data_IF_186452032384
#
_entry.id   IF_186452032384
#
_cell.length_a   1.000
_cell.length_b   1.000
_cell.length_c   1.000
_cell.angle_alpha   90.00
_cell.angle_beta   90.00
_cell.angle_gamma   90.00
#
_symmetry.space_group_name_H-M   'P 1'
#
loop_
_entity.id
_entity.type
_entity.pdbx_description
1 polymer ?
#
# COMPACT_ATOMS: atom_id res chain seq x y z
N UNK A 1 -8.74 -12.04 0.51
CA UNK A 1 -9.23 -12.04 1.45
C UNK A 1 -9.14 -10.23 2.02
N UNK A 2 -10.38 -9.40 2.08
CA UNK A 2 -10.39 -8.19 2.50
C UNK A 2 -9.85 -7.90 3.77
N UNK A 3 -8.97 -6.70 3.87
CA UNK A 3 -8.66 -6.80 5.30
C UNK A 3 -8.96 -6.55 6.76
N UNK A 4 -8.52 -7.26 7.25
CA UNK A 4 -9.96 -7.11 8.74
C UNK A 4 -10.48 -5.59 8.87
N UNK A 5 -11.81 -5.95 9.47
CA UNK A 5 -12.61 -4.59 9.85
C UNK A 5 -11.30 -4.17 10.79
N UNK A 6 -11.62 -4.93 11.79
CA UNK A 6 -10.44 -4.26 13.25
C UNK A 6 -9.14 -3.71 12.42
N UNK A 7 -8.25 -4.31 11.42
CA UNK A 7 -7.45 -3.41 11.36
C UNK A 7 -7.29 -1.95 10.65
N UNK A 8 -8.41 -2.16 9.48
CA UNK A 8 -9.11 -0.65 8.91
C UNK A 8 -9.51 0.04 10.14
N UNK A 9 -10.42 0.18 10.81
CA UNK A 9 -10.47 0.95 12.02
C UNK A 9 -9.11 1.10 13.04
N UNK A 10 -8.26 0.45 13.14
CA UNK A 10 -6.99 0.72 13.74
C UNK A 10 -6.19 1.42 12.97
N UNK A 11 -6.04 1.55 11.38
CA UNK A 11 -5.26 2.20 10.44
C UNK A 11 -6.13 3.76 10.15
N UNK A 12 -7.17 3.88 10.86
CA UNK A 12 -7.54 5.07 11.26
C UNK A 12 -7.12 6.09 12.48
N UNK A 13 -6.79 5.25 13.36
CA UNK A 13 -6.36 5.85 14.71
C UNK A 13 -4.71 5.88 14.66
N UNK A 14 -4.76 7.55 14.57
CA UNK A 14 -2.99 7.93 14.78
C UNK A 14 -2.17 7.10 15.84
N UNK A 15 -2.80 7.09 16.77
CA UNK A 15 -2.06 6.40 17.96
C UNK A 15 -1.52 4.70 17.42
N UNK A 16 -2.28 4.41 17.11
CA UNK A 16 -1.95 2.73 16.07
C UNK A 16 -0.29 3.06 15.63
N UNK A 17 -0.05 4.14 14.38
CA UNK A 17 0.99 4.32 14.17
C UNK A 17 1.90 5.01 15.00
N UNK A 18 1.99 5.71 15.50
CA UNK A 18 2.37 6.45 16.75
C UNK A 18 3.59 5.73 17.72
N UNK A 19 2.18 4.64 17.91
CA UNK A 19 2.84 3.40 19.37
C UNK A 19 2.00 4.30 20.36
N UNK A 20 1.01 5.33 20.43
CA UNK A 20 0.37 5.75 21.03
C UNK A 20 -1.42 5.10 20.96
N UNK A 21 -2.10 3.92 20.96
CA UNK A 21 -3.26 3.88 21.14
C UNK A 21 -4.06 4.09 22.39
N UNK A 22 -5.05 4.90 21.88
CA UNK A 22 -6.16 5.26 23.18
C UNK A 22 -6.57 3.82 23.28
N UNK A 23 -7.64 3.51 24.15
CA UNK A 23 -8.06 2.53 24.79
C UNK A 23 -7.59 0.97 24.24
N UNK A 24 -6.38 1.01 24.62
CA UNK A 24 -5.44 -0.86 24.21
C UNK A 24 -6.29 -1.75 25.29
N UNK A 25 -7.18 -1.38 26.43
CA UNK A 25 -7.52 -2.13 27.12
C UNK A 25 -8.72 -3.07 26.51
N UNK A 26 -8.94 -2.33 25.27
CA UNK A 26 -10.55 -2.51 24.77
C UNK A 26 -10.20 -3.38 23.79
N UNK A 27 -9.12 -3.97 23.05
CA UNK A 27 -8.41 -4.41 22.10
C UNK A 27 -8.50 -5.68 22.31
N UNK A 28 -7.85 -6.55 21.30
CA UNK A 28 -7.78 -8.12 21.44
C UNK A 28 -6.08 -8.09 22.19
N UNK A 29 -5.26 -8.95 22.20
CA UNK A 29 -4.13 -9.11 22.44
C UNK A 29 -3.26 -9.20 21.26
N UNK A 30 -4.00 -9.73 20.30
CA UNK A 30 -2.98 -9.54 18.95
C UNK A 30 -3.98 -9.76 17.39
N UNK A 31 -3.40 -8.96 16.85
CA UNK A 31 -4.52 -8.29 15.29
C UNK A 31 -3.62 -9.34 13.94
N UNK A 32 -4.24 -10.56 13.37
CA UNK A 32 -3.34 -10.94 12.62
C UNK A 32 -4.34 -10.69 11.22
N UNK A 33 -3.36 -10.25 10.33
CA UNK A 33 -3.98 -9.83 8.68
C UNK A 33 -2.84 -10.53 7.98
N UNK A 34 -3.54 -11.12 6.77
CA UNK A 34 -2.85 -11.75 5.22
C UNK A 34 -3.51 -11.16 4.65
N UNK A 35 -1.93 -10.94 3.87
CA UNK A 35 -1.80 -10.35 2.68
C UNK A 35 -1.88 -11.61 1.23
N UNK A 36 -2.33 -12.00 0.75
CA UNK A 36 -2.28 -13.53 -0.19
C UNK A 36 -1.78 -12.11 -1.47
N UNK A 37 -0.16 -12.83 -2.21
CA UNK A 37 0.31 -12.43 -2.75
C UNK A 37 -0.22 -13.12 -4.34
N UNK A 38 0.42 -14.34 -4.45
CA UNK A 38 0.03 -14.95 -5.62
C UNK A 38 0.08 -16.94 -5.41
N UNK A 39 -0.01 -17.71 -6.15
CA UNK A 39 -0.34 -19.43 -5.94
C UNK A 39 -0.23 -19.76 -4.84
N UNK A 40 -1.25 -19.54 -3.96
CA UNK A 40 -1.34 -19.61 -2.44
C UNK A 40 -0.40 -19.14 -1.25
N UNK A 41 0.32 -18.44 -1.95
CA UNK A 41 1.81 -17.60 -0.98
C UNK A 41 0.78 -16.56 -0.64
N UNK A 42 1.03 -15.84 0.69
CA UNK A 42 0.44 -14.87 1.74
C UNK A 42 1.88 -14.60 2.43
N UNK A 43 2.06 -13.17 2.73
CA UNK A 43 2.50 -12.31 4.00
C UNK A 43 1.83 -12.58 5.41
N UNK A 44 2.21 -12.96 6.04
CA UNK A 44 1.07 -13.22 7.48
C UNK A 44 2.24 -11.68 8.25
N UNK A 45 1.31 -11.07 8.73
CA UNK A 45 1.37 -9.81 9.78
C UNK A 45 0.70 -10.09 10.94
N UNK A 46 1.60 -10.49 11.73
CA UNK A 46 0.51 -10.45 13.52
C UNK A 46 1.35 -9.21 14.06
N UNK A 47 0.57 -8.27 14.54
CA UNK A 47 0.97 -6.90 15.28
C UNK A 47 -0.07 -7.65 17.10
N UNK A 48 1.15 -7.16 17.82
CA UNK A 48 0.87 -7.24 19.37
C UNK A 48 0.36 -6.20 19.90
N UNK A 49 -1.39 -5.92 20.11
CA UNK A 49 -1.48 -4.78 20.38
C UNK A 49 -1.03 -3.56 21.50
N UNK A 50 -1.29 -4.62 22.74
CA UNK A 50 -0.43 -4.22 24.11
C UNK A 50 1.20 -3.40 23.48
N UNK A 51 2.20 -4.05 23.26
CA UNK A 51 3.00 -3.85 22.91
C UNK A 51 3.61 -3.45 21.88
N UNK A 52 2.71 -3.25 21.13
CA UNK A 52 3.15 -2.72 19.35
C UNK A 52 3.92 -3.40 18.68
N UNK A 53 4.70 -5.02 19.07
CA UNK A 53 5.45 -5.48 18.12
C UNK A 53 4.92 -6.35 17.04
N UNK A 54 5.66 -6.42 16.30
CA UNK A 54 5.00 -7.08 14.75
C UNK A 54 5.97 -8.40 14.41
N UNK A 55 4.84 -9.73 14.39
CA UNK A 55 5.88 -10.38 13.62
C UNK A 55 5.42 -11.37 12.23
N UNK A 56 6.23 -11.17 11.40
CA UNK A 56 6.23 -11.07 9.98
C UNK A 56 6.25 -12.60 9.75
N UNK A 57 5.68 -13.14 8.55
CA UNK A 57 5.57 -14.52 8.07
C UNK A 57 5.52 -15.08 6.54
N UNK A 58 5.89 -16.00 6.47
CA UNK A 58 5.09 -16.26 5.01
C UNK A 58 4.27 -17.66 5.00
N UNK A 59 3.20 -17.71 4.68
CA UNK A 59 2.50 -18.66 4.64
C UNK A 59 2.31 -18.83 3.23
N UNK A 60 2.98 -20.59 2.67
CA UNK A 60 3.38 -21.27 1.79
C UNK A 60 1.99 -21.68 1.56
N UNK A 61 1.78 -22.05 -0.56
CA UNK A 61 0.71 -22.78 -0.88
C UNK A 61 0.25 -24.34 0.05
N UNK A 62 -0.88 -24.36 0.35
CA UNK A 62 -1.50 -25.24 1.07
C UNK A 62 -0.94 -25.51 2.65
N UNK A 63 -0.23 -24.98 3.17
CA UNK A 63 0.50 -24.48 4.46
C UNK A 63 -0.85 -23.74 5.34
N UNK A 64 -1.17 -24.22 6.57
CA UNK A 64 -1.72 -23.57 6.93
C UNK A 64 -1.24 -22.45 7.63
N UNK A 65 0.30 -22.87 8.46
CA UNK A 65 1.10 -22.19 9.44
C UNK A 65 1.85 -21.23 8.48
N UNK A 66 1.78 -20.08 8.94
CA UNK A 66 3.16 -19.30 8.18
C UNK A 66 4.13 -19.79 8.89
N UNK A 67 5.88 -19.87 8.42
CA UNK A 67 6.74 -19.74 8.58
C UNK A 67 7.36 -18.43 8.71
N UNK A 68 7.83 -18.02 10.22
CA UNK A 68 8.41 -16.70 10.56
C UNK A 68 9.61 -15.86 9.82
N UNK A 69 9.51 -14.62 9.52
CA UNK A 69 10.51 -13.80 8.63
C UNK A 69 11.36 -12.76 9.18
N UNK A 70 10.43 -12.51 10.23
CA UNK A 70 11.03 -11.62 10.95
C UNK A 70 10.28 -11.28 11.97
N UNK A 71 11.00 -9.95 13.35
CA UNK A 71 9.72 -9.25 14.75
C UNK A 71 10.72 -8.30 14.42
N UNK A 72 9.77 -7.15 14.81
CA UNK A 72 9.85 -6.25 14.77
C UNK A 72 9.49 -5.33 15.83
N UNK A 73 10.17 -4.52 16.80
CA UNK A 73 9.72 -3.91 18.25
C UNK A 73 9.02 -2.85 17.63
N UNK A 74 7.94 -2.04 18.56
CA UNK A 74 7.62 -0.83 17.90
C UNK A 74 8.45 0.40 17.39
N UNK A 75 9.34 0.45 18.33
CA UNK A 75 9.99 1.51 18.18
C UNK A 75 11.14 1.13 17.65
N UNK A 76 11.66 0.05 16.60
CA UNK A 76 12.99 -0.56 16.31
C UNK A 76 13.93 -0.90 17.06
N UNK A 77 14.94 -1.46 17.00
CA UNK A 77 15.44 -1.73 15.60
C UNK A 77 14.66 -2.44 14.78
N UNK A 78 14.75 -2.59 13.57
CA UNK A 78 13.82 -3.67 12.74
C UNK A 78 14.33 -4.64 11.98
N UNK A 79 13.79 -5.64 11.50
CA UNK A 79 14.64 -6.96 11.25
C UNK A 79 14.91 -6.66 9.45
N UNK A 80 15.64 -6.98 9.30
CA UNK A 80 15.98 -7.10 7.29
C UNK A 80 15.60 -8.22 6.83
N UNK A 81 14.18 -8.57 7.33
CA UNK A 81 13.44 -9.81 7.05
C UNK A 81 13.45 -9.80 5.70
N UNK A 82 12.93 -8.89 4.99
CA UNK A 82 12.61 -8.70 2.87
C UNK A 82 13.85 -7.44 2.71
N UNK A 83 13.67 -7.52 1.27
CA UNK A 83 15.14 -6.58 0.76
C UNK A 83 13.63 -5.67 0.24
N UNK A 84 13.93 -4.08 0.56
CA UNK A 84 13.09 -3.21 -0.28
C UNK A 84 11.77 -3.43 -1.43
N UNK A 85 13.33 -4.20 -2.08
CA UNK A 85 12.80 -4.15 -3.91
C UNK A 85 11.56 -6.02 -3.82
N UNK A 86 12.05 -7.03 -2.87
CA UNK A 86 10.91 -7.56 -2.54
C UNK A 86 9.16 -7.32 -1.70
N UNK A 87 9.62 -6.58 -1.09
CA UNK A 87 8.34 -5.71 -0.37
C UNK A 87 7.29 -5.02 -1.55
N UNK A 88 8.23 -3.90 -2.20
CA UNK A 88 7.71 -3.29 -3.40
C UNK A 88 6.96 -4.45 -4.47
N UNK A 89 7.57 -5.40 -4.96
CA UNK A 89 7.45 -6.31 -6.39
C UNK A 89 5.95 -7.08 -5.38
N UNK A 90 6.27 -7.44 -4.07
CA UNK A 90 4.95 -8.52 -3.39
C UNK A 90 3.99 -7.32 -3.40
N UNK A 91 3.81 -5.90 -2.80
CA UNK A 91 2.88 -4.64 -2.69
C UNK A 91 2.10 -4.65 -4.52
N UNK A 92 3.03 -4.59 -5.13
CA UNK A 92 2.12 -4.07 -6.49
C UNK A 92 1.08 -5.29 -6.89
N UNK A 93 1.57 -6.62 -6.23
CA UNK A 93 1.06 -7.70 -7.08
C UNK A 93 -0.48 -8.06 -5.66
N UNK A 94 -0.04 -7.50 -4.97
CA UNK A 94 -1.25 -7.22 -3.90
C UNK A 94 -2.11 -6.53 -4.29
N UNK A 95 -1.92 -5.03 -4.98
CA UNK A 95 -2.72 -4.04 -5.12
C UNK A 95 -3.31 -4.35 -6.57
N UNK A 96 -2.62 -5.25 -7.39
CA UNK A 96 -3.48 -5.88 -8.93
C UNK A 96 -4.53 -6.81 -8.59
N UNK A 97 -4.02 -7.50 -7.33
CA UNK A 97 -5.26 -8.49 -6.65
C UNK A 97 -6.66 -8.34 -6.20
N UNK A 98 -6.15 -7.06 -5.31
CA UNK A 98 -6.63 -6.50 -4.37
C UNK A 98 -6.82 -4.66 -4.81
N UNK A 99 -8.03 -4.43 -5.11
CA UNK A 99 -8.38 -3.07 -5.33
C UNK A 99 -8.67 -2.38 -4.05
N UNK A 100 -9.10 -2.95 -2.88
CA UNK A 100 -8.60 -2.61 -1.35
C UNK A 100 -7.24 -2.05 -1.04
N UNK A 101 -6.47 -2.33 -1.58
CA UNK A 101 -5.27 -2.35 -1.28
C UNK A 101 -4.25 -1.54 -2.14
N UNK A 102 -4.58 -0.48 -2.36
CA UNK A 102 -3.57 0.62 -3.25
C UNK A 102 -1.92 0.31 -2.74
N UNK A 103 -1.52 0.66 -4.07
CA UNK A 103 -0.06 0.70 -4.08
C UNK A 103 0.66 2.37 -4.51
N UNK A 104 1.67 2.96 -3.48
CA UNK A 104 1.65 2.76 -2.41
C UNK A 104 0.52 3.03 -1.50
N UNK A 105 0.25 2.15 -0.04
CA UNK A 105 -0.52 2.22 0.53
C UNK A 105 -0.13 1.10 1.96
N UNK A 106 -1.34 0.66 2.24
CA UNK A 106 -1.61 0.07 3.78
C UNK A 106 -0.79 -0.81 4.04
N UNK A 107 -0.41 -2.07 2.66
CA UNK A 107 0.54 -2.69 2.58
C UNK A 107 1.96 -2.04 2.76
N UNK A 108 2.38 -0.74 1.85
CA UNK A 108 3.87 -0.38 2.39
C UNK A 108 3.61 0.00 3.70
N UNK A 109 2.66 0.81 4.40
CA UNK A 109 2.60 1.44 5.57
C UNK A 109 2.99 0.09 7.09
N UNK A 110 2.47 -0.67 6.75
CA UNK A 110 2.46 -2.11 7.59
C UNK A 110 3.64 -2.78 7.25
N UNK A 111 4.46 -3.05 6.28
CA UNK A 111 5.21 -4.36 6.42
C UNK A 111 6.61 -3.41 6.18
N UNK A 112 6.97 -1.95 5.30
CA UNK A 112 8.43 -1.34 5.75
C UNK A 112 9.15 -1.29 6.82
N UNK A 113 8.63 -1.45 7.67
CA UNK A 113 9.48 -1.98 8.97
C UNK A 113 10.37 -3.66 8.80
N UNK A 114 10.07 -4.23 8.21
CA UNK A 114 10.46 -5.30 7.97
C UNK A 114 11.67 -5.80 6.75
N UNK A 115 11.61 -4.42 5.54
CA UNK A 115 12.65 -4.25 4.66
C UNK A 115 13.12 -2.77 5.02
N UNK A 116 14.05 -2.83 5.56
CA UNK A 116 14.82 -1.46 6.11
C UNK A 116 15.60 -1.67 4.62
N UNK A 117 15.34 -0.20 4.36
CA UNK A 117 16.26 0.30 2.76
C UNK A 117 17.65 0.11 2.94
N UNK A 118 18.45 0.01 1.74
CA UNK A 118 19.91 0.38 1.75
C UNK A 118 20.26 1.47 1.39
N UNK A 119 21.58 2.08 2.13
CA UNK A 119 21.80 3.49 0.93
C UNK A 119 21.59 3.67 -0.14
N UNK A 120 21.22 2.85 -1.09
CA UNK A 120 21.29 3.12 -2.61
C UNK A 120 19.55 3.44 -2.74
N UNK A 121 18.79 1.91 -1.98
CA UNK A 121 17.23 2.35 -1.81
C UNK A 121 16.55 3.75 -1.05
N UNK A 122 17.66 4.28 0.04
CA UNK A 122 16.76 4.79 1.14
C UNK A 122 15.61 6.14 0.86
N UNK A 123 16.67 6.94 -0.37
CA UNK A 123 15.42 8.19 -0.84
C UNK A 123 14.56 7.55 -1.39
N UNK A 124 14.30 6.51 -2.23
CA UNK A 124 13.11 5.69 -3.12
C UNK A 124 12.39 5.22 -2.30
N UNK A 125 13.04 4.40 -0.95
CA UNK A 125 12.20 3.93 0.21
C UNK A 125 11.20 4.96 0.95
N UNK A 126 12.09 6.18 1.21
CA UNK A 126 11.34 7.38 1.92
C UNK A 126 10.25 7.79 1.36
N UNK A 127 10.30 8.14 0.53
CA UNK A 127 9.42 8.70 -0.48
C UNK A 127 7.64 8.16 -0.64
N UNK A 128 8.34 6.71 -1.06
CA UNK A 128 6.80 5.52 -0.98
C UNK A 128 6.03 5.14 0.41
N UNK A 129 7.21 4.96 1.24
CA UNK A 129 6.43 5.22 2.68
C UNK A 129 5.71 6.65 2.76
N UNK A 130 6.46 7.65 2.86
CA UNK A 130 5.32 8.53 2.66
C UNK A 130 4.37 9.00 1.40
N UNK A 131 4.01 8.58 0.74
CA UNK A 131 3.02 8.17 -0.14
C UNK A 131 2.04 7.26 0.25
N UNK A 132 2.69 5.83 1.09
CA UNK A 132 1.75 4.70 1.44
C UNK A 132 0.98 5.69 2.98
N UNK A 133 1.97 6.46 3.47
CA UNK A 133 1.20 7.09 4.61
C UNK A 133 0.15 8.04 4.28
N UNK A 134 0.61 9.16 3.21
CA UNK A 134 -0.61 9.59 2.33
C UNK A 134 -1.54 9.54 2.19
N UNK A 135 -1.59 8.06 1.39
CA UNK A 135 -2.64 7.28 0.91
C UNK A 135 -3.44 6.84 1.94
N UNK A 136 -3.08 6.41 3.35
CA UNK A 136 -4.15 6.29 3.92
C UNK A 136 -4.84 8.08 4.55
N UNK A 137 -4.85 8.57 3.90
CA UNK A 137 -5.74 10.18 3.81
C UNK A 137 -7.13 9.74 2.89
N UNK A 138 -6.93 8.94 2.19
CA UNK A 138 -8.10 8.51 0.91
C UNK A 138 -9.54 8.69 1.72
N UNK A 139 -10.07 9.96 1.41
CA UNK A 139 -11.28 10.46 2.41
C UNK A 139 -12.49 9.05 1.01
N UNK A 140 -13.25 8.32 1.75
CA UNK A 140 -14.12 7.89 1.33
C UNK A 140 -15.05 8.94 0.35
N UNK A 141 -15.60 9.00 -0.93
CA UNK A 141 -16.21 10.16 -1.20
C UNK A 141 -17.39 10.50 -0.45
N UNK A 142 -17.60 11.93 -0.07
CA UNK A 142 -18.88 11.76 1.34
C UNK A 142 -19.92 10.98 0.22
N UNK A 143 -20.63 10.93 1.14
CA UNK A 143 -22.20 9.96 0.44
C UNK A 143 -23.08 11.12 -0.36
N UNK A 144 -23.40 10.96 -1.20
CA UNK A 144 -24.30 11.99 -1.86
C UNK A 144 -25.23 12.70 -1.06
N UNK A 145 -25.10 14.23 -1.36
CA UNK A 145 -25.31 15.15 -0.38
C UNK A 145 -26.82 14.67 -0.06
N UNK A 146 -27.40 14.04 1.50
CA UNK A 146 -28.37 13.89 2.26
C UNK A 146 -29.02 15.16 2.71
N UNK A 147 -28.99 15.94 1.79
CA UNK A 147 -30.12 17.71 2.23
C UNK A 147 -31.08 17.50 1.20
N UNK A 148 -32.39 17.88 1.52
CA UNK A 148 -33.41 18.37 0.73
C UNK A 148 -33.14 18.51 -0.67
N UNK A 149 -33.58 17.70 -1.83
CA UNK A 149 -33.54 18.52 -2.98
C UNK A 149 -33.85 19.77 -3.18
N UNK A 150 -34.93 20.38 -2.20
CA UNK A 150 -36.12 21.27 -2.61
C UNK A 150 -35.28 22.42 -1.16
N UNK A 151 -35.70 23.38 -1.08
CA UNK A 151 -36.11 24.37 -0.10
C UNK A 151 -36.69 24.17 1.42
N UNK A 152 -36.36 23.65 2.22
CA UNK A 152 -37.11 22.68 3.35
C UNK A 152 -38.09 23.71 3.76
N UNK A 153 -39.10 23.49 4.18
CA UNK A 153 -40.60 24.10 4.54
C UNK A 153 -39.97 24.62 6.09
N UNK A 154 -40.49 26.36 6.63
CA UNK A 154 -39.49 26.82 7.96
C UNK A 154 -39.70 25.30 8.73
N UNK A 155 -40.31 25.16 9.24
CA UNK A 155 -40.47 23.52 10.35
C UNK A 155 -39.30 22.95 10.76
N UNK A 156 -38.64 22.95 9.34
CA UNK A 156 -37.60 21.60 8.93
C UNK A 156 -35.86 22.70 8.61
N UNK A 157 -36.36 23.94 8.65
CA UNK A 157 -34.83 24.75 8.56
C UNK A 157 -33.71 24.21 9.66
N UNK A 158 -33.83 24.20 10.46
CA UNK A 158 -32.68 23.48 11.23
C UNK A 158 -32.03 22.16 10.86
N UNK A 159 -30.86 22.17 11.45
CA UNK A 159 -29.87 21.18 10.94
C UNK A 159 -29.89 19.88 11.41
N UNK A 160 -30.74 20.03 13.10
CA UNK A 160 -31.04 18.84 13.70
C UNK A 160 -32.03 18.01 12.59
N UNK A 161 -32.54 18.01 11.73
CA UNK A 161 -33.68 17.74 10.92
C UNK A 161 -32.99 16.97 9.83
N UNK A 162 -31.69 17.21 9.25
CA UNK A 162 -30.70 17.32 8.25
C UNK A 162 -29.60 16.39 8.81
N UNK A 163 -29.68 15.21 8.47
CA UNK A 163 -28.26 13.97 8.47
C UNK A 163 -26.78 15.45 8.41
N UNK A 164 -26.22 15.39 9.13
CA UNK A 164 -25.07 15.93 9.57
C UNK A 164 -23.74 16.22 8.94
N UNK A 165 -23.15 17.61 8.26
CA UNK A 165 -22.49 17.07 6.75
C UNK A 165 -21.17 16.29 7.37
N UNK A 166 -20.57 15.38 6.71
CA UNK A 166 -20.05 14.73 6.84
C UNK A 166 -18.51 15.76 7.17
N UNK A 167 -17.86 15.46 8.53
CA UNK A 167 -16.98 16.17 9.42
C UNK A 167 -15.81 15.52 8.06
N UNK A 168 -15.02 16.31 7.55
CA UNK A 168 -13.60 16.10 7.44
C UNK A 168 -13.02 15.17 8.49
N UNK A 169 -12.54 13.75 7.41
CA UNK A 169 -12.37 12.99 8.40
C UNK A 169 -10.80 13.42 8.87
N UNK A 170 -10.38 13.22 10.18
CA UNK A 170 -9.32 13.86 10.96
C UNK A 170 -8.56 12.97 10.24
N UNK A 171 -7.24 14.03 9.56
CA UNK A 171 -6.22 13.50 9.10
C UNK A 171 -5.53 12.19 10.09
N UNK A 172 -5.63 10.88 9.63
CA UNK A 172 -4.94 10.05 10.52
C UNK A 172 -3.80 10.41 10.88
N UNK A 173 -2.59 11.32 10.25
CA UNK A 173 -1.16 11.46 10.08
C UNK A 173 -1.06 12.41 9.47
N UNK A 174 -0.22 13.63 10.72
CA UNK A 174 -0.48 15.01 10.18
C UNK A 174 1.43 14.91 9.48
N UNK A 175 1.49 15.73 8.95
CA UNK A 175 2.78 15.85 7.90
C UNK A 175 4.18 15.54 9.13
N UNK A 176 3.86 16.19 10.13
CA UNK A 176 5.26 15.79 10.98
C UNK A 176 5.28 14.69 11.54
N UNK A 177 3.85 13.73 11.45
CA UNK A 177 3.60 12.47 12.24
C UNK A 177 4.34 11.04 10.84
N UNK A 178 4.07 11.59 9.32
CA UNK A 178 4.64 11.45 8.27
C UNK A 178 6.06 11.21 7.94
N UNK A 179 6.84 12.34 8.14
CA UNK A 179 7.84 12.92 7.99
C UNK A 179 8.69 11.51 8.69
N UNK A 180 8.12 11.79 10.38
CA UNK A 180 8.98 10.69 11.29
C UNK A 180 8.97 9.19 11.18
N UNK A 181 7.67 8.70 10.79
CA UNK A 181 7.44 7.54 10.32
C UNK A 181 8.27 7.36 9.14
N UNK A 182 8.23 8.43 8.38
CA UNK A 182 9.31 7.83 7.08
C UNK A 182 10.45 8.21 6.80
N UNK A 183 10.93 8.38 8.27
CA UNK A 183 12.58 8.41 8.01
C UNK A 183 13.46 7.24 8.17
N UNK A 184 14.78 7.44 8.33
CA UNK A 184 15.28 6.45 8.21
C UNK A 184 15.61 5.40 9.42
N UNK A 185 15.26 4.20 8.77
CA UNK A 185 14.92 3.17 9.98
C UNK A 185 16.02 2.63 10.42
N UNK A 186 16.40 2.52 11.53
CA UNK A 186 18.19 1.79 11.60
C UNK A 186 17.67 0.14 11.70
N UNK A 187 18.54 -0.14 10.82
CA UNK A 187 18.65 -1.79 10.73
C UNK A 187 19.35 -2.57 12.12
N UNK A 188 18.75 -3.47 12.37
CA UNK A 188 18.94 -3.75 14.03
C UNK A 188 19.62 -5.51 13.25
N UNK A 189 18.56 -6.34 13.30
CA UNK A 189 19.17 -8.04 13.38
C UNK A 189 18.81 -8.35 11.47
N UNK A 190 19.90 -9.03 11.44
CA UNK A 190 20.39 -9.36 10.12
C UNK A 190 19.40 -11.44 10.15
N UNK A 191 18.27 -10.89 10.36
CA UNK A 191 17.43 -12.42 10.46
C UNK A 191 17.66 -13.13 9.21
N UNK A 192 18.07 -12.65 8.29
CA UNK A 192 18.03 -13.50 6.77
C UNK A 192 19.53 -14.28 7.41
N UNK A 193 20.55 -14.40 7.61
CA UNK A 193 21.69 -15.37 8.13
C UNK A 193 21.52 -16.43 8.83
N UNK A 194 20.05 -16.98 9.66
CA UNK A 194 19.52 -17.74 10.45
C UNK A 194 19.23 -18.91 9.36
N UNK A 195 19.89 -19.92 9.21
CA UNK A 195 18.97 -21.17 8.81
C UNK A 195 18.24 -21.77 8.53
N UNK A 196 16.93 -21.24 9.91
CA UNK A 196 15.55 -21.19 9.59
C UNK A 196 14.79 -20.60 8.62
N UNK A 197 15.80 -19.29 8.22
CA UNK A 197 15.12 -18.52 7.31
C UNK A 197 14.74 -19.02 6.19
N UNK A 198 13.34 -19.06 5.57
CA UNK A 198 12.90 -19.69 4.27
C UNK A 198 13.16 -19.17 2.95
N UNK A 199 14.73 -19.11 2.71
CA UNK A 199 15.64 -18.41 1.68
C UNK A 199 15.07 -19.01 0.06
N UNK A 200 14.34 -20.12 0.14
CA UNK A 200 14.06 -21.08 -1.16
C UNK A 200 12.42 -20.78 -1.50
N UNK A 201 11.88 -20.76 -0.12
CA UNK A 201 10.19 -20.25 -0.49
C UNK A 201 10.02 -18.46 -0.49
N UNK A 202 10.68 -17.59 -0.03
CA UNK A 202 10.68 -16.62 -0.36
C UNK A 202 11.23 -15.95 -1.86
N UNK A 203 12.51 -16.81 -2.18
CA UNK A 203 12.71 -16.89 -3.83
C UNK A 203 11.78 -17.38 -4.64
N UNK A 204 10.96 -17.97 -4.54
CA UNK A 204 10.32 -18.50 -5.73
C UNK A 204 9.18 -17.65 -5.17
N UNK A 205 8.53 -17.12 -4.14
CA UNK A 205 7.14 -15.88 -3.74
C UNK A 205 7.90 -14.73 -5.24
N UNK A 206 9.15 -14.16 -4.84
CA UNK A 206 9.24 -13.20 -5.62
C UNK A 206 9.55 -13.14 -6.76
N UNK A 207 10.21 -14.64 -7.40
CA UNK A 207 10.51 -14.83 -8.80
C UNK A 207 9.23 -15.12 -9.52
N UNK A 208 7.91 -15.11 -8.83
CA UNK A 208 6.29 -15.42 -9.47
C UNK A 208 5.95 -14.10 -9.69
N UNK A 209 6.14 -13.41 -8.78
CA UNK A 209 5.49 -12.06 -8.34
C UNK A 209 5.94 -10.88 -9.48
N UNK A 210 7.11 -11.19 -9.54
CA UNK A 210 8.17 -10.30 -10.86
C UNK A 210 7.79 -11.00 -12.08
N UNK A 211 7.51 -12.43 -12.65
CA UNK A 211 7.10 -12.67 -13.70
C UNK A 211 5.76 -12.74 -14.04
N UNK A 212 4.80 -12.54 -12.83
CA UNK A 212 3.47 -11.81 -12.86
C UNK A 212 3.66 -10.52 -12.97
N UNK A 213 3.91 -9.48 -12.61
CA UNK A 213 3.97 -8.00 -13.35
C UNK A 213 4.37 -7.70 -14.45
N UNK A 214 5.91 -9.12 -14.90
CA UNK A 214 6.29 -8.95 -16.07
C UNK A 214 5.84 -9.34 -17.35
N UNK A 215 4.68 -10.25 -17.10
CA UNK A 215 3.31 -10.51 -18.07
C UNK A 215 2.33 -9.48 -18.10
N UNK A 216 1.89 -8.75 -17.20
CA UNK A 216 1.18 -7.86 -17.38
C UNK A 216 0.56 -6.98 -18.34
N UNK A 217 1.84 -6.49 -18.84
CA UNK A 217 1.77 -5.82 -20.63
C UNK A 217 1.07 -6.69 -21.35
N UNK A 218 1.41 -7.92 -21.55
CA UNK A 218 1.47 -9.11 -22.28
C UNK A 218 -0.65 -9.34 -22.26
N UNK A 219 -1.27 -8.68 -21.86
CA UNK A 219 -2.61 -8.71 -22.19
C UNK A 219 -3.48 -7.48 -23.18
N UNK A 220 -4.23 -7.96 -24.00
CA UNK A 220 -4.04 -7.04 -25.44
C UNK A 220 -4.83 -5.49 -25.36
N UNK A 221 -5.24 -5.77 -24.38
CA UNK A 221 -5.65 -4.03 -24.32
C UNK A 221 -4.62 -2.87 -23.57
N UNK A 222 -3.28 -3.63 -23.33
CA UNK A 222 -1.78 -3.22 -22.71
C UNK A 222 -0.97 -2.92 -23.69
N UNK A 223 -1.20 -4.00 -24.65
CA UNK A 223 -0.03 -4.09 -25.42
C UNK A 223 -0.07 -3.13 -26.61
N UNK A 224 -1.19 -2.60 -26.89
CA UNK A 224 -1.44 -1.10 -27.68
C UNK A 224 -1.35 0.38 -26.85
N UNK A 225 -1.08 0.34 -25.70
CA UNK A 225 -0.52 1.55 -24.37
C UNK A 225 0.76 1.51 -24.02
N UNK A 226 1.36 0.27 -24.51
CA UNK A 226 3.04 0.14 -23.90
C UNK A 226 3.72 1.50 -24.67
N UNK A 227 3.78 1.40 -26.16
CA UNK A 227 4.60 2.85 -26.57
C UNK A 227 4.50 3.82 -26.03
N UNK A 228 2.88 4.13 -25.46
CA UNK A 228 2.84 5.35 -24.25
C UNK A 228 3.39 5.33 -23.12
N UNK A 229 3.19 4.02 -22.29
CA UNK A 229 4.05 4.46 -21.03
C UNK A 229 5.40 4.22 -20.86
N UNK A 230 6.25 3.54 -22.50
CA UNK A 230 7.01 3.49 -22.21
C UNK A 230 8.25 4.92 -22.64
N UNK A 231 7.28 6.04 -23.08
CA UNK A 231 7.40 7.13 -23.37
C UNK A 231 7.52 8.05 -22.40
N UNK A 232 6.47 8.02 -21.46
CA UNK A 232 6.45 8.53 -19.95
C UNK A 232 7.24 7.64 -19.12
N UNK A 233 7.32 6.56 -18.80
CA UNK A 233 8.63 6.06 -18.29
C UNK A 233 9.77 6.23 -18.78
N UNK A 234 10.35 6.46 -19.90
CA UNK A 234 12.11 7.07 -20.57
C UNK A 234 11.93 8.84 -20.18
N UNK A 235 10.70 9.39 -20.29
CA UNK A 235 10.80 10.75 -20.06
C UNK A 235 10.58 11.29 -18.31
N UNK A 236 10.40 10.77 -17.73
CA UNK A 236 9.97 11.00 -16.27
C UNK A 236 8.45 11.90 -16.45
N UNK A 237 7.71 12.00 -17.42
CA UNK A 237 6.97 13.52 -17.53
C UNK A 237 5.57 12.93 -16.82
N UNK A 238 5.03 13.16 -16.51
CA UNK A 238 3.49 12.37 -16.09
C UNK A 238 2.37 13.18 -16.83
N UNK A 239 2.54 14.37 -17.64
CA UNK A 239 1.76 15.61 -18.00
C UNK A 239 1.10 14.35 -19.37
N UNK A 240 1.30 13.53 -20.01
CA UNK A 240 0.91 12.62 -20.30
C UNK A 240 0.13 11.15 -19.95
N UNK A 241 0.28 11.17 -18.71
CA UNK A 241 -0.91 9.94 -17.75
C UNK A 241 -2.27 10.62 -18.18
N UNK A 242 -3.00 11.37 -18.47
CA UNK A 242 -4.39 11.50 -19.02
C UNK A 242 -4.46 10.83 -20.40
N UNK A 243 -3.80 11.15 -20.92
CA UNK A 243 -3.61 10.56 -22.50
C UNK A 243 -3.47 8.99 -22.47
N UNK A 244 -3.00 8.08 -21.81
CA UNK A 244 -2.95 6.78 -21.64
C UNK A 244 -3.67 6.34 -20.81
N UNK A 245 -4.27 7.19 -19.62
CA UNK A 245 -5.47 6.87 -19.09
C UNK A 245 -6.85 6.39 -20.54
N UNK A 246 -7.00 7.51 -21.35
CA UNK A 246 -7.56 7.85 -22.27
C UNK A 246 -7.37 6.46 -23.19
N UNK A 247 -6.12 6.50 -23.64
CA UNK A 247 -5.60 4.83 -24.48
C UNK A 247 -6.60 3.33 -23.82
N UNK A 248 -6.45 3.42 -22.31
CA UNK A 248 -6.06 2.64 -21.53
C UNK A 248 -8.13 2.35 -21.91
N UNK A 249 -8.60 2.91 -21.75
CA UNK A 249 -10.02 3.20 -21.71
C UNK A 249 -10.98 2.52 -23.04
N UNK A 250 -10.15 3.40 -24.04
CA UNK A 250 -10.84 3.06 -25.37
C UNK A 250 -10.14 1.23 -25.71
N UNK A 251 -8.95 0.91 -24.80
CA UNK A 251 -8.21 -0.29 -25.13
C UNK A 251 -9.53 -1.40 -24.52
N UNK A 252 -10.54 -0.74 -23.70
CA UNK A 252 -11.19 -1.78 -22.78
C UNK A 252 -10.76 -2.20 -21.26
N UNK A 253 -10.00 -1.21 -21.07
CA UNK A 253 -9.56 -1.68 -19.51
C UNK A 253 -10.51 -1.59 -19.06
N UNK A 254 -10.61 -2.16 -18.10
CA UNK A 254 -11.73 -2.28 -16.76
C UNK A 254 -11.19 -2.75 -15.63
N UNK A 255 -9.88 -2.30 -15.51
CA UNK A 255 -8.90 -2.93 -13.79
C UNK A 255 -9.09 -2.05 -13.03
N UNK A 256 -9.55 -1.58 -11.93
CA UNK A 256 -10.01 -0.70 -11.00
C UNK A 256 -8.47 0.04 -10.29
N UNK A 257 -7.78 -1.00 -10.12
CA UNK A 257 -6.52 -0.65 -9.52
C UNK A 257 -5.39 0.83 -10.16
N UNK A 258 -5.76 0.24 -11.75
CA UNK A 258 -5.15 0.84 -12.55
C UNK A 258 -6.11 1.99 -13.12
N UNK A 259 -6.89 1.89 -13.25
CA UNK A 259 -7.64 3.00 -13.43
C UNK A 259 -7.85 3.88 -12.42
N UNK A 260 -7.93 3.81 -11.30
CA UNK A 260 -7.43 4.82 -10.18
C UNK A 260 -6.40 5.28 -9.92
N UNK A 261 -5.56 4.55 -10.12
CA UNK A 261 -4.00 5.16 -9.97
C UNK A 261 -3.87 6.10 -11.23
N UNK A 262 -4.31 6.03 -12.39
CA UNK A 262 -4.12 7.29 -13.07
C UNK A 262 -5.01 8.05 -13.45
N UNK A 263 -6.29 7.97 -12.97
CA UNK A 263 -7.66 9.29 -12.77
C UNK A 263 -7.20 10.36 -12.08
N UNK A 264 -6.59 9.61 -10.80
CA UNK A 264 -7.13 10.50 -9.60
C UNK A 264 -6.02 10.42 -8.97
N UNK A 265 -4.87 10.72 -8.69
CA UNK A 265 -3.52 9.85 -7.84
C UNK A 265 -3.21 10.99 -6.93
N UNK A 266 -3.20 9.93 -5.65
CA UNK A 266 -3.20 10.94 -4.35
C UNK A 266 -1.47 11.31 -4.48
N UNK A 267 -1.15 10.47 -4.80
CA UNK A 267 0.49 10.87 -5.18
C UNK A 267 1.04 10.72 -6.42
N UNK A 268 2.13 11.06 -6.95
CA UNK A 268 2.89 11.36 -8.18
C UNK A 268 3.17 9.93 -8.14
N UNK A 269 3.48 9.33 -7.27
CA UNK A 269 3.68 7.51 -7.17
C UNK A 269 3.11 6.58 -7.32
N UNK A 270 2.00 6.98 -7.35
CA UNK A 270 0.36 5.74 -7.66
C UNK A 270 0.59 5.50 -9.17
N UNK A 271 0.67 6.38 -9.91
CA UNK A 271 0.73 6.78 -11.32
C UNK A 271 2.02 6.17 -11.84
N UNK A 272 3.31 6.60 -11.24
CA UNK A 272 4.46 6.29 -11.22
C UNK A 272 4.32 4.27 -11.61
N UNK A 273 4.16 3.69 -10.56
CA UNK A 273 4.63 2.50 -10.35
C UNK A 273 3.63 1.35 -11.36
N UNK A 274 2.03 2.14 -11.93
CA UNK A 274 1.29 1.69 -12.88
C UNK A 274 2.14 1.81 -14.40
N UNK A 275 2.54 2.89 -14.67
CA UNK A 275 3.19 3.48 -15.80
C UNK A 275 4.58 2.29 -15.70
N UNK A 276 4.95 2.22 -14.96
CA UNK A 276 6.43 1.57 -15.14
C UNK A 276 6.28 0.04 -15.13
N UNK A 277 4.82 -0.42 -14.81
CA UNK A 277 4.64 -1.79 -14.93
C UNK A 277 4.16 -2.20 -16.48
N UNK A 278 3.09 -1.38 -16.88
CA UNK A 278 2.78 -0.95 -18.34
C UNK A 278 3.85 -0.73 -19.72
N UNK A 279 4.85 -0.34 -18.84
CA UNK A 279 5.96 -0.19 -19.64
C UNK A 279 6.66 -0.72 -19.43
N UNK A 280 6.64 -2.20 -18.55
CA UNK A 280 7.74 -3.22 -18.67
C UNK A 280 9.03 -2.60 -17.92
N UNK A 281 8.90 -1.36 -17.16
CA UNK A 281 10.35 -1.12 -17.04
C UNK A 281 10.21 -1.20 -15.75
N UNK A 282 11.83 -1.65 -15.02
CA UNK A 282 12.14 -1.85 -13.71
C UNK A 282 11.73 -0.93 -12.32
N UNK A 283 10.99 -1.68 -11.24
CA UNK A 283 10.22 -0.97 -10.55
C UNK A 283 11.22 0.32 -9.93
N UNK A 284 10.78 1.52 -9.82
CA UNK A 284 11.59 2.98 -8.97
C UNK A 284 12.29 3.78 -10.21
N UNK A 285 12.03 2.63 -11.67
CA UNK A 285 12.74 3.85 -12.81
C UNK A 285 12.15 5.22 -12.94
N UNK A 286 10.76 5.58 -12.66
CA UNK A 286 9.95 7.13 -12.53
C UNK A 286 10.13 7.62 -11.46
N UNK A 287 10.10 6.55 -10.21
CA UNK A 287 10.48 7.16 -9.15
C UNK A 287 11.94 7.77 -8.60
N UNK A 288 12.50 7.35 -9.28
CA UNK A 288 14.04 8.53 -9.20
C UNK A 288 14.08 9.56 -9.96
N UNK A 289 12.65 9.80 -11.01
CA UNK A 289 12.69 11.16 -11.53
C UNK A 289 12.13 12.09 -10.83
N UNK A 290 11.46 11.50 -9.78
CA UNK A 290 10.09 12.19 -8.89
C UNK A 290 10.81 12.67 -7.25
N UNK A 291 12.00 12.21 -6.85
CA UNK A 291 12.22 12.07 -5.67
C UNK A 291 14.09 12.48 -5.74
#
# INVERSE_FOLDING_TARGET
MPVSEALRLLSLDPGFWTGEISDADFLPDSLWSSFPVLDGYALVLEIELPSGERSLGLRRPAASEPVQLGRAPAAGPYPAALRWWELETCARVIALDDPTLPHPGLVIALLSPFAPPTAEDDLAAAAMREAAYRSLRREVPPPAPSGPEQAPLPLFAEDRWWPAPPVPSPQVLDEAAIAALSGPAEGGDQVRADKRFPHEDLSDLVRRAAARLAGFPDHGWYARTRPLARRIAGSGDLRDVPALLGALTEAGCDHPTVLDALSEPLAPLEACWVVETLAGAEPGTLLRHHV
#
